data_IF_059491753060
#
_entry.id   IF_059491753060
#
_cell.length_a   1.000
_cell.length_b   1.000
_cell.length_c   1.000
_cell.angle_alpha   90.00
_cell.angle_beta   90.00
_cell.angle_gamma   90.00
#
_symmetry.space_group_name_H-M   'P 1'
#
loop_
_entity.id
_entity.type
_entity.pdbx_description
1 polymer ?
#
# COMPACT_ATOMS: atom_id res chain seq x y z
N UNK A 1 28.97 20.03 8.70
CA UNK A 1 28.98 19.20 8.72
C UNK A 1 27.78 18.80 8.22
N UNK A 2 27.71 18.50 6.45
CA UNK A 2 26.13 17.81 5.46
C UNK A 2 25.72 17.03 6.19
N UNK A 3 25.62 16.48 7.45
CA UNK A 3 25.11 14.97 7.96
C UNK A 3 23.34 15.55 7.49
N UNK A 4 22.80 14.39 6.95
CA UNK A 4 21.26 14.26 7.16
C UNK A 4 20.65 13.53 8.34
N UNK A 5 20.27 14.10 8.87
CA UNK A 5 19.04 13.08 10.15
C UNK A 5 17.87 12.92 9.58
N UNK A 6 17.28 12.21 10.83
CA UNK A 6 16.00 11.24 11.07
C UNK A 6 15.19 11.63 12.21
N UNK A 7 14.18 11.67 12.77
CA UNK A 7 13.27 12.16 13.99
C UNK A 7 12.33 11.58 13.96
N UNK A 8 11.50 10.33 14.62
CA UNK A 8 10.61 10.14 14.70
C UNK A 8 9.58 10.52 15.61
N UNK A 9 8.46 11.20 15.40
CA UNK A 9 8.29 12.61 15.68
C UNK A 9 6.46 11.62 16.89
N UNK A 10 6.71 10.26 17.31
CA UNK A 10 5.58 9.75 17.62
C UNK A 10 4.46 9.57 17.36
N UNK A 11 5.06 8.52 15.96
CA UNK A 11 3.88 8.31 15.29
C UNK A 11 3.41 7.42 15.88
N UNK A 12 2.16 6.92 15.49
CA UNK A 12 1.04 6.02 16.19
C UNK A 12 1.88 4.58 16.05
N UNK A 13 2.08 4.63 14.56
CA UNK A 13 2.87 2.86 13.94
C UNK A 13 4.32 2.90 13.93
N UNK A 14 5.48 4.50 14.63
CA UNK A 14 6.46 4.18 14.63
C UNK A 14 7.64 4.48 12.86
N UNK A 15 8.23 4.67 13.16
CA UNK A 15 9.72 4.91 12.13
C UNK A 15 10.52 3.78 12.13
N UNK A 16 11.03 2.99 10.96
CA UNK A 16 11.53 1.56 11.11
C UNK A 16 12.94 1.92 9.79
N UNK A 17 14.34 1.91 10.87
CA UNK A 17 15.30 2.34 9.63
C UNK A 17 16.06 0.45 9.54
N UNK A 18 16.22 0.27 8.23
CA UNK A 18 16.92 -1.28 7.69
C UNK A 18 16.48 -2.41 8.95
N UNK A 19 15.01 -2.19 8.75
CA UNK A 19 14.49 -3.38 9.80
C UNK A 19 14.59 -2.81 11.23
N UNK A 20 14.74 -1.80 11.89
CA UNK A 20 15.07 -1.77 13.58
C UNK A 20 14.38 -0.23 13.67
N UNK A 21 12.89 -0.58 14.65
CA UNK A 21 12.27 0.51 15.26
C UNK A 21 13.01 1.61 15.57
N UNK A 22 12.64 2.64 15.59
CA UNK A 22 13.48 4.12 16.11
C UNK A 22 13.16 4.46 16.91
N UNK A 23 13.99 4.86 18.11
CA UNK A 23 13.43 5.46 19.62
C UNK A 23 12.35 7.07 18.91
N UNK A 24 11.09 7.35 19.74
CA UNK A 24 10.89 8.14 19.08
C UNK A 24 11.71 9.71 19.56
N UNK A 25 11.46 10.63 18.83
CA UNK A 25 12.37 12.16 19.28
C UNK A 25 13.69 12.14 19.63
N UNK A 26 14.26 11.19 18.99
CA UNK A 26 15.93 10.51 19.36
C UNK A 26 16.33 10.76 17.60
N UNK A 27 16.85 11.78 17.50
CA UNK A 27 17.79 12.52 16.12
C UNK A 27 18.71 10.60 15.38
N UNK A 28 18.41 9.99 14.36
CA UNK A 28 19.62 8.82 14.23
C UNK A 28 19.92 9.67 12.78
N UNK A 29 21.36 9.47 12.78
CA UNK A 29 21.97 9.80 11.21
C UNK A 29 21.63 9.05 10.23
N UNK A 30 21.29 9.57 9.31
CA UNK A 30 20.84 8.86 7.99
C UNK A 30 22.67 8.60 7.13
N UNK A 31 22.56 7.33 6.04
CA UNK A 31 23.72 7.13 5.32
C UNK A 31 23.35 6.36 4.03
N UNK A 32 23.42 7.24 3.15
CA UNK A 32 23.17 6.47 1.41
C UNK A 32 22.75 5.11 1.36
N UNK A 33 21.63 4.50 0.89
CA UNK A 33 21.54 3.05 0.94
C UNK A 33 20.80 2.32 2.22
N UNK A 34 20.28 3.60 3.03
CA UNK A 34 19.31 3.11 4.10
C UNK A 34 17.94 3.32 3.49
N UNK A 35 17.54 2.28 4.22
CA UNK A 35 15.84 2.12 3.80
C UNK A 35 15.08 2.27 5.30
N UNK A 36 14.23 3.21 4.48
CA UNK A 36 13.04 3.78 5.80
C UNK A 36 11.83 3.94 5.52
N UNK A 37 10.95 2.87 6.37
CA UNK A 37 9.73 2.22 6.02
C UNK A 37 8.91 2.93 7.49
N UNK A 38 7.57 3.65 7.02
CA UNK A 38 6.78 4.16 8.07
C UNK A 38 5.89 2.99 8.25
N UNK A 39 5.78 3.35 9.45
CA UNK A 39 4.55 1.90 10.19
C UNK A 39 4.71 0.57 10.58
N UNK A 40 4.41 0.15 11.16
CA UNK A 40 4.36 -1.27 11.67
C UNK A 40 5.56 -2.12 10.60
N UNK A 41 5.81 -3.39 11.16
CA UNK A 41 5.94 -4.73 10.57
C UNK A 41 4.63 -5.38 9.92
N UNK A 42 4.41 -4.35 9.09
CA UNK A 42 3.10 -5.31 7.84
C UNK A 42 4.21 -6.37 7.53
N UNK A 43 3.44 -7.47 7.44
CA UNK A 43 3.96 -8.68 6.52
C UNK A 43 3.84 -8.47 4.87
N UNK A 44 2.80 -7.50 5.05
CA UNK A 44 3.57 -6.81 3.25
C UNK A 44 3.81 -5.23 3.39
N UNK A 45 4.98 -5.04 3.07
CA UNK A 45 5.68 -3.65 2.87
C UNK A 45 4.75 -2.70 1.73
N UNK A 46 3.91 -1.84 1.94
CA UNK A 46 3.05 -0.64 1.43
C UNK A 46 3.35 0.00 0.70
N UNK A 47 5.13 0.37 1.33
CA UNK A 47 6.11 1.53 0.98
C UNK A 47 7.47 1.31 1.72
N UNK A 48 8.14 1.30 0.54
CA UNK A 48 10.01 1.41 0.79
C UNK A 48 10.38 2.80 0.26
N UNK A 49 11.07 3.53 1.51
CA UNK A 49 11.34 4.50 0.85
C UNK A 49 13.53 4.21 0.73
N UNK A 50 14.37 4.61 -0.33
CA UNK A 50 15.85 4.23 0.00
C UNK A 50 16.29 5.87 -0.36
N UNK A 51 16.50 5.79 0.91
CA UNK A 51 17.27 7.03 1.25
C UNK A 51 19.09 7.33 0.43
N UNK A 52 18.82 7.99 -0.58
CA UNK A 52 20.73 8.83 -1.20
C UNK A 52 20.88 9.97 -1.16
N UNK A 53 21.97 9.89 -0.86
CA UNK A 53 22.95 10.82 -0.62
C UNK A 53 24.04 10.91 -2.05
N UNK A 54 23.29 12.05 -2.92
CA UNK A 54 24.12 11.96 -4.43
C UNK A 54 23.98 13.46 -4.95
N UNK A 55 24.83 14.09 -5.76
CA UNK A 55 24.42 15.05 -6.42
C UNK A 55 23.10 14.89 -6.84
N UNK A 56 21.96 15.78 -7.19
CA UNK A 56 20.78 15.84 -7.58
C UNK A 56 20.70 15.50 -8.80
N UNK A 57 21.17 14.30 -9.69
CA UNK A 57 20.63 14.17 -10.72
C UNK A 57 19.08 14.28 -10.86
N UNK A 58 18.30 15.64 -11.43
CA UNK A 58 17.16 15.44 -11.65
C UNK A 58 17.02 14.55 -12.79
N UNK A 59 16.82 13.45 -12.94
CA UNK A 59 16.55 12.16 -13.66
C UNK A 59 15.08 12.61 -13.69
N UNK A 60 14.98 13.33 -15.33
CA UNK A 60 13.67 13.71 -15.58
C UNK A 60 13.27 12.17 -15.51
N UNK A 61 11.87 11.90 -14.36
CA UNK A 61 11.55 10.65 -14.73
C UNK A 61 10.68 11.20 -15.97
N UNK A 62 11.08 9.96 -17.30
CA UNK A 62 9.86 9.97 -18.02
C UNK A 62 8.75 9.73 -17.26
N UNK A 63 7.55 10.44 -17.65
CA UNK A 63 6.59 10.22 -17.48
C UNK A 63 6.12 8.67 -17.61
N UNK A 64 5.57 7.53 -16.91
CA UNK A 64 5.46 5.96 -17.23
C UNK A 64 5.05 6.14 -19.13
N UNK A 65 5.65 5.41 -19.70
CA UNK A 65 4.93 5.39 -21.57
C UNK A 65 3.75 4.80 -21.51
N UNK A 66 2.34 5.36 -21.22
CA UNK A 66 1.57 4.51 -20.83
C UNK A 66 1.15 3.74 -22.48
N UNK A 67 2.15 2.43 -22.56
CA UNK A 67 2.34 1.64 -23.59
C UNK A 67 0.45 0.71 -23.61
N UNK A 68 -0.34 2.30 -24.10
CA UNK A 68 -1.67 2.32 -24.81
C UNK A 68 -1.71 0.74 -25.74
N UNK A 69 -1.93 -0.52 -25.09
CA UNK A 69 -2.31 -1.75 -25.26
C UNK A 69 -3.14 -1.05 -26.75
N UNK A 70 -2.55 -1.20 -27.85
CA UNK A 70 -3.64 -1.33 -28.78
C UNK A 70 -4.20 -2.55 -29.12
N UNK A 71 -5.19 -2.91 -28.56
CA UNK A 71 -5.97 -4.21 -28.29
C UNK A 71 -6.86 -3.55 -29.26
N UNK A 72 -6.52 -4.29 -30.48
CA UNK A 72 -7.32 -4.07 -32.38
C UNK A 72 -8.52 -3.95 -31.57
N UNK A 73 -9.74 -2.85 -31.77
CA UNK A 73 -10.95 -2.69 -31.55
C UNK A 73 -11.73 -3.93 -32.44
N UNK A 74 -12.00 -5.27 -31.93
CA UNK A 74 -12.51 -5.65 -32.23
C UNK A 74 -14.62 -5.27 -32.14
N UNK A 75 -15.00 -5.16 -33.50
CA UNK A 75 -15.42 -4.13 -34.03
C UNK A 75 -17.20 -4.73 -33.51
N UNK A 76 -17.66 -4.58 -31.77
CA UNK A 76 -18.63 -4.61 -31.55
C UNK A 76 -20.32 -4.04 -32.07
N UNK A 77 -20.83 -5.14 -32.38
CA UNK A 77 -22.32 -4.85 -33.28
C UNK A 77 -22.94 -3.69 -32.47
N UNK A 78 -23.16 -2.65 -32.98
CA UNK A 78 -24.24 -1.36 -32.95
C UNK A 78 -25.58 -2.14 -32.32
N UNK A 79 -25.56 -1.84 -31.06
CA UNK A 79 -27.39 -1.41 -30.51
C UNK A 79 -27.60 -0.10 -30.52
N UNK A 80 -28.43 0.17 -31.34
CA UNK A 80 -29.47 0.98 -31.46
C UNK A 80 -29.73 1.57 -29.89
N UNK A 81 -29.59 3.03 -29.98
CA UNK A 81 -30.22 3.51 -28.40
C UNK A 81 -30.32 4.65 -28.56
N UNK A 82 -32.17 4.85 -28.36
CA UNK A 82 -32.83 5.91 -28.36
C UNK A 82 -31.92 7.28 -27.83
N UNK A 83 -32.11 8.39 -28.66
CA UNK A 83 -31.42 10.06 -28.20
C UNK A 83 -32.50 9.92 -27.26
N UNK A 84 -31.78 10.93 -25.94
CA UNK A 84 -32.53 11.64 -25.06
C UNK A 84 -31.55 13.38 -25.32
N UNK A 85 -32.04 13.62 -25.83
CA UNK A 85 -31.92 15.34 -25.66
C UNK A 85 -31.55 15.79 -24.72
N UNK A 86 -30.67 16.46 -24.22
CA UNK A 86 -30.46 17.19 -22.52
C UNK A 86 -29.32 17.60 -22.54
N UNK A 87 -28.98 18.73 -23.14
CA UNK A 87 -29.33 20.06 -22.52
C UNK A 87 -28.22 20.75 -21.62
N UNK A 88 -27.20 21.07 -21.62
CA UNK A 88 -27.59 22.48 -20.57
C UNK A 88 -26.03 22.42 -20.00
N UNK A 89 -24.46 23.33 -20.00
CA UNK A 89 -23.63 24.22 -19.16
C UNK A 89 -22.56 23.79 -18.68
N UNK A 90 -21.78 24.26 -19.78
CA UNK A 90 -20.36 24.56 -19.05
C UNK A 90 -20.35 26.26 -18.81
N UNK A 91 -20.09 25.74 -17.23
CA UNK A 91 -19.66 27.17 -16.53
C UNK A 91 -18.04 27.43 -16.36
N UNK A 92 -17.31 27.88 -17.09
CA UNK A 92 -15.67 27.82 -17.07
C UNK A 92 -15.38 29.58 -15.93
N UNK A 93 -14.84 29.25 -14.68
CA UNK A 93 -14.57 30.30 -14.20
C UNK A 93 -13.12 29.54 -13.59
N UNK A 94 -12.26 30.20 -14.17
CA UNK A 94 -10.36 30.65 -13.56
C UNK A 94 -11.08 31.57 -12.18
N UNK A 95 -10.67 31.44 -10.97
CA UNK A 95 -10.11 32.85 -10.16
C UNK A 95 -9.61 32.36 -8.86
N UNK A 96 -8.15 33.08 -9.00
CA UNK A 96 -6.95 32.93 -8.12
C UNK A 96 -7.86 33.57 -6.69
N UNK A 97 -7.21 32.88 -5.22
CA UNK A 97 -6.69 33.44 -4.61
C UNK A 97 -6.79 32.86 -3.38
N UNK A 98 -5.26 32.63 -2.54
CA UNK A 98 -5.33 32.24 -1.77
C UNK A 98 -6.34 33.11 -0.07
N UNK A 99 -6.70 31.68 0.96
CA UNK A 99 -6.83 32.32 2.59
C UNK A 99 -6.09 32.97 3.19
N UNK A 100 -6.12 34.40 2.99
CA UNK A 100 -5.55 34.59 4.38
C UNK A 100 -6.35 34.44 5.90
N UNK A 101 -5.41 34.13 6.76
CA UNK A 101 -5.72 33.48 8.00
C UNK A 101 -7.00 34.35 8.67
N UNK A 102 -8.26 34.39 8.33
CA UNK A 102 -9.16 35.08 9.91
C UNK A 102 -9.62 34.54 10.68
N UNK A 103 -9.02 34.45 12.17
CA UNK A 103 -9.67 33.89 13.18
C UNK A 103 -11.51 34.47 13.17
N UNK A 104 -12.40 33.19 13.06
CA UNK A 104 -13.69 33.31 13.37
C UNK A 104 -13.81 33.18 14.77
N UNK A 105 -14.53 34.02 15.83
CA UNK A 105 -14.99 33.67 16.65
C UNK A 105 -16.26 32.64 16.49
N UNK A 106 -16.42 31.71 17.30
CA UNK A 106 -17.61 30.65 17.52
C UNK A 106 -18.53 31.31 17.93
N UNK A 107 -19.51 31.12 16.73
CA UNK A 107 -21.14 31.13 17.21
C UNK A 107 -21.34 29.88 17.06
N UNK A 108 -21.84 29.49 17.99
CA UNK A 108 -22.98 28.63 18.79
C UNK A 108 -23.88 28.46 18.09
N UNK A 109 -24.03 27.46 17.35
CA UNK A 109 -25.62 27.01 16.14
C UNK A 109 -26.58 26.54 17.31
N UNK A 110 -27.53 27.11 17.41
CA UNK A 110 -28.75 26.68 18.14
C UNK A 110 -29.47 25.22 17.03
N UNK A 111 -29.33 24.34 18.18
CA UNK A 111 -29.48 23.21 17.75
C UNK A 111 -31.51 23.03 17.34
N UNK A 112 -31.95 22.81 16.11
CA UNK A 112 -33.30 22.85 16.31
C UNK A 112 -33.18 21.01 16.02
N UNK A 113 -34.26 21.12 16.78
CA UNK A 113 -34.89 19.87 16.70
C UNK A 113 -35.65 19.30 15.94
N UNK A 114 -34.82 18.61 14.75
CA UNK A 114 -36.26 18.06 13.56
C UNK A 114 -36.48 16.53 13.72
N UNK A 115 -37.43 16.66 14.13
CA UNK A 115 -38.10 14.54 14.62
C UNK A 115 -38.10 14.64 13.31
N UNK A 116 -37.70 13.75 12.48
CA UNK A 116 -37.63 13.11 11.56
C UNK A 116 -38.27 11.72 11.40
N UNK A 117 -39.65 11.50 11.39
CA UNK A 117 -39.94 9.96 11.59
C UNK A 117 -39.93 9.38 10.41
N UNK A 118 -38.43 8.84 10.32
CA UNK A 118 -37.96 7.98 9.53
C UNK A 118 -37.96 6.51 10.40
N UNK A 119 -38.89 5.75 10.23
CA UNK A 119 -39.31 4.29 11.01
C UNK A 119 -39.06 3.46 10.16
N UNK A 120 -38.93 3.42 8.72
CA UNK A 120 -39.20 1.70 7.92
C UNK A 120 -38.26 1.76 7.12
N UNK A 121 -37.14 2.03 6.47
CA UNK A 121 -36.12 1.45 5.95
C UNK A 121 -34.50 1.23 6.39
N UNK A 122 -34.79 1.53 7.89
CA UNK A 122 -33.27 1.30 8.69
C UNK A 122 -33.62 -0.05 9.42
N UNK A 123 -34.17 -0.62 9.29
CA UNK A 123 -34.58 -2.46 9.70
C UNK A 123 -33.95 -3.08 8.87
N UNK A 124 -34.33 -2.72 7.44
CA UNK A 124 -33.63 -3.85 6.60
C UNK A 124 -32.32 -4.09 6.20
N UNK A 125 -32.03 -2.37 6.63
CA UNK A 125 -29.90 -2.43 6.27
C UNK A 125 -29.64 -2.80 7.82
N UNK A 126 -29.72 -3.16 8.55
CA UNK A 126 -29.75 -3.33 9.96
C UNK A 126 -29.62 -4.98 9.93
N UNK A 127 -30.25 -5.58 9.27
CA UNK A 127 -30.22 -7.36 9.13
C UNK A 127 -29.35 -7.76 7.99
N UNK A 128 -29.23 -7.03 7.06
CA UNK A 128 -28.10 -7.12 5.88
C UNK A 128 -26.87 -7.07 6.22
N UNK A 129 -26.20 -6.49 7.54
CA UNK A 129 -25.37 -5.85 7.96
C UNK A 129 -24.93 -7.41 8.56
N UNK A 130 -26.26 -7.52 9.98
CA UNK A 130 -26.18 -8.52 10.89
C UNK A 130 -25.77 -9.99 9.71
N UNK A 131 -26.18 -10.26 8.85
CA UNK A 131 -25.69 -11.83 8.03
C UNK A 131 -24.29 -11.55 7.47
N UNK A 132 -23.87 -10.26 7.34
CA UNK A 132 -22.45 -10.22 6.27
C UNK A 132 -21.17 -10.55 7.70
N UNK A 133 -22.07 -9.97 8.93
CA UNK A 133 -20.93 -10.59 10.08
C UNK A 133 -20.63 -11.70 10.68
N UNK A 134 -21.85 -12.33 10.58
CA UNK A 134 -22.46 -13.97 10.69
C UNK A 134 -21.70 -14.81 9.73
N UNK A 135 -21.63 -14.47 8.12
CA UNK A 135 -20.89 -15.14 7.60
C UNK A 135 -19.41 -15.26 7.55
N UNK A 136 -18.84 -13.96 8.42
CA UNK A 136 -17.37 -13.52 8.45
C UNK A 136 -17.06 -14.62 9.79
N UNK A 137 -18.06 -14.59 10.64
CA UNK A 137 -17.22 -15.50 11.71
C UNK A 137 -17.41 -16.96 11.07
N UNK A 138 -18.39 -17.40 10.80
CA UNK A 138 -18.23 -18.73 10.02
C UNK A 138 -17.06 -19.13 9.42
N UNK A 139 -16.53 -17.86 8.46
CA UNK A 139 -15.36 -18.29 7.53
C UNK A 139 -14.10 -18.52 8.35
N UNK A 140 -14.53 -16.95 9.56
CA UNK A 140 -13.12 -17.56 10.45
C UNK A 140 -12.94 -19.00 11.43
N UNK A 141 -13.93 -19.07 11.79
CA UNK A 141 -14.07 -20.66 12.34
C UNK A 141 -13.81 -21.50 11.25
N UNK A 142 -14.11 -21.95 9.98
CA UNK A 142 -13.86 -22.63 9.33
C UNK A 142 -12.05 -22.96 9.14
N UNK A 143 -11.71 -21.64 8.97
CA UNK A 143 -9.93 -20.96 8.77
C UNK A 143 -9.06 -21.76 10.12
N UNK A 144 -9.96 -21.52 11.29
CA UNK A 144 -9.19 -21.71 12.59
C UNK A 144 -9.56 -23.68 12.24
N UNK A 145 -10.26 -24.31 12.13
CA UNK A 145 -10.22 -25.68 12.09
C UNK A 145 -9.41 -26.07 10.83
N UNK A 146 -9.35 -25.58 9.68
CA UNK A 146 -8.15 -26.14 8.75
C UNK A 146 -7.12 -25.82 9.25
N UNK A 147 -6.55 -24.43 10.37
CA UNK A 147 -5.32 -24.25 10.41
C UNK A 147 -4.87 -25.68 11.80
N UNK A 148 -6.15 -25.62 12.38
CA UNK A 148 -5.54 -27.13 13.47
C UNK A 148 -5.69 -28.42 13.06
N UNK A 149 -6.34 -28.41 11.77
CA UNK A 149 -5.94 -30.20 11.18
C UNK A 149 -4.42 -30.14 10.67
N UNK A 150 -3.92 -28.91 9.67
CA UNK A 150 -2.40 -28.98 9.31
C UNK A 150 -1.36 -28.96 10.46
N UNK A 151 -2.17 -28.29 11.44
CA UNK A 151 -0.84 -28.16 12.83
C UNK A 151 -0.97 -29.81 13.46
N UNK A 152 -2.22 -30.45 12.94
CA UNK A 152 -1.87 -32.02 14.16
C UNK A 152 -1.65 -33.41 12.86
N UNK A 153 -1.51 -32.78 11.92
CA UNK A 153 -0.41 -33.29 10.88
C UNK A 153 1.33 -34.14 11.63
N UNK A 154 1.10 -35.30 12.10
CA UNK A 154 2.51 -35.52 13.10
C UNK A 154 3.58 -35.52 11.41
N UNK A 155 4.26 -34.09 12.29
CA UNK A 155 6.17 -34.13 11.28
C UNK A 155 6.49 -35.29 11.61
N UNK A 156 6.66 -36.34 10.52
CA UNK A 156 7.37 -37.53 10.66
C UNK A 156 8.64 -36.75 10.75
N UNK A 157 9.43 -37.27 11.23
CA UNK A 157 11.14 -37.04 11.30
C UNK A 157 11.63 -37.77 10.25
N UNK A 158 11.23 -37.18 8.67
CA UNK A 158 11.96 -37.60 7.62
C UNK A 158 13.43 -38.37 7.78
N UNK A 159 13.87 -39.26 8.03
CA UNK A 159 15.25 -39.55 7.57
C UNK A 159 15.61 -38.78 6.49
N UNK A 160 16.14 -37.87 6.85
CA UNK A 160 16.99 -37.25 5.96
C UNK A 160 18.03 -38.35 5.56
N UNK A 161 18.07 -39.62 4.67
CA UNK A 161 18.71 -39.71 3.84
C UNK A 161 19.83 -38.52 2.85
N UNK A 162 20.41 -37.91 3.29
CA UNK A 162 21.61 -37.67 2.36
C UNK A 162 22.11 -38.25 1.93
N UNK A 163 21.94 -38.89 0.48
CA UNK A 163 23.16 -39.61 -0.56
C UNK A 163 24.11 -38.52 -0.92
N UNK A 164 24.97 -38.95 -0.47
CA UNK A 164 26.43 -37.70 -0.36
C UNK A 164 26.70 -38.53 -1.71
N UNK A 165 26.49 -37.78 -2.82
CA UNK A 165 26.79 -37.95 -3.85
C UNK A 165 26.41 -37.01 -4.97
N UNK A 166 27.30 -36.09 -5.00
CA UNK A 166 27.46 -34.41 -5.94
C UNK A 166 29.17 -34.58 -6.13
N UNK A 167 30.11 -35.54 -7.25
CA UNK A 167 30.64 -35.48 -7.27
C UNK A 167 31.70 -34.20 -8.08
N UNK A 168 32.62 -33.59 -7.62
CA UNK A 168 33.79 -32.50 -7.43
C UNK A 168 33.77 -32.39 -9.03
N UNK A 169 33.60 -31.23 -9.18
CA UNK A 169 33.86 -30.89 -10.75
C UNK A 169 35.20 -30.02 -10.77
N UNK A 170 36.32 -30.61 -11.26
CA UNK A 170 37.33 -29.22 -11.34
C UNK A 170 37.26 -28.06 -12.14
N UNK A 171 37.68 -27.31 -11.65
CA UNK A 171 37.83 -25.90 -12.26
C UNK A 171 39.23 -25.40 -13.40
N UNK A 172 38.61 -25.17 -14.49
CA UNK A 172 39.62 -25.18 -15.34
C UNK A 172 40.05 -23.29 -14.64
N UNK A 173 41.76 -24.11 -14.64
CA UNK A 173 42.72 -22.87 -14.13
C UNK A 173 43.66 -22.07 -15.50
N UNK A 174 42.38 -21.36 -16.46
CA UNK A 174 43.00 -20.66 -17.68
C UNK A 174 44.06 -19.66 -17.60
N UNK A 175 45.02 -20.19 -18.21
CA UNK A 175 46.48 -19.22 -17.89
C UNK A 175 46.31 -17.78 -18.69
N UNK A 176 46.32 -16.59 -18.04
CA UNK A 176 46.76 -15.54 -18.72
C UNK A 176 48.38 -15.12 -18.55
N UNK A 177 49.28 -15.48 -19.34
CA UNK A 177 50.51 -15.56 -19.72
C UNK A 177 50.72 -14.37 -20.96
N UNK A 178 50.90 -12.89 -20.46
CA UNK A 178 52.13 -13.20 -21.25
C UNK A 178 52.05 -12.74 -23.15
N UNK A 179 51.91 -11.82 -23.64
CA UNK A 179 52.07 -11.43 -24.73
C UNK A 179 52.98 -10.13 -24.66
N UNK A 180 54.58 -10.30 -24.35
CA UNK A 180 55.54 -9.41 -25.02
C UNK A 180 55.40 -8.55 -26.59
#
# INVERSE_FOLDING_TARGET
>A
DGQWFITDLKGQNGTIINGLIMEPERRHALRDGDVITFGRKICSKEFEYKFRVGPLVLRRVEPPRVQRSQDPLAESPERERPSSAGSSQATSRKRTRSPRSRSIKAKKPKRTVITLDSDTEDEAHSSELERQLDAMRQENERLKERLKSVSASPITPGKERVDESCKTQPTPVEKAKGRL
#
